data_IF_280969053130
#
_entry.id   IF_280969053130
#
_cell.length_a   1.000
_cell.length_b   1.000
_cell.length_c   1.000
_cell.angle_alpha   90.00
_cell.angle_beta   90.00
_cell.angle_gamma   90.00
#
_symmetry.space_group_name_H-M   'P 1'
#
loop_
_entity.id
_entity.type
_entity.pdbx_description
1 polymer ?
#
# COMPACT_ATOMS: atom_id res chain seq x y z
N UNK A 1 -36.42 64.18 -20.67
CA UNK A 1 -35.62 63.51 -19.42
C UNK A 1 -33.84 62.67 -20.29
N UNK A 2 -33.78 62.33 -21.43
CA UNK A 2 -32.44 62.14 -21.78
C UNK A 2 -31.17 62.69 -21.87
N UNK A 3 -31.50 63.92 -22.07
CA UNK A 3 -30.45 64.88 -22.23
C UNK A 3 -29.59 64.35 -21.07
N UNK A 4 -30.10 64.82 -19.94
CA UNK A 4 -29.68 64.54 -18.61
C UNK A 4 -28.73 63.48 -18.12
N UNK A 5 -29.20 61.92 -18.53
CA UNK A 5 -28.89 61.08 -18.59
C UNK A 5 -27.29 61.03 -19.62
N UNK A 6 -27.36 61.36 -20.70
CA UNK A 6 -26.31 61.30 -21.41
C UNK A 6 -24.93 62.24 -20.93
N UNK A 7 -25.19 63.37 -20.49
CA UNK A 7 -24.77 64.70 -19.77
C UNK A 7 -24.17 63.40 -18.50
N UNK A 8 -24.57 62.85 -18.06
CA UNK A 8 -24.43 62.00 -16.51
C UNK A 8 -23.29 60.98 -17.33
N UNK A 9 -23.55 59.94 -18.19
CA UNK A 9 -22.75 59.32 -18.80
C UNK A 9 -21.61 59.73 -19.55
N UNK A 10 -21.27 60.98 -19.92
CA UNK A 10 -20.28 62.00 -20.51
C UNK A 10 -19.36 61.94 -19.70
N UNK A 11 -19.86 62.70 -18.48
CA UNK A 11 -19.02 63.00 -17.05
C UNK A 11 -18.49 61.85 -16.52
N UNK A 12 -18.94 60.89 -16.78
CA UNK A 12 -18.25 59.22 -15.79
C UNK A 12 -17.95 58.96 -17.14
N UNK A 13 -17.52 58.88 -18.82
CA UNK A 13 -16.48 58.86 -19.20
C UNK A 13 -15.37 59.54 -19.02
N UNK A 14 -15.43 60.58 -18.83
CA UNK A 14 -14.48 61.61 -18.44
C UNK A 14 -13.76 61.46 -17.11
N UNK A 15 -14.67 60.60 -16.35
CA UNK A 15 -13.91 60.71 -15.19
C UNK A 15 -13.07 59.42 -15.09
N UNK A 16 -13.49 58.74 -16.33
CA UNK A 16 -12.68 57.12 -16.35
C UNK A 16 -11.69 57.36 -17.12
N UNK A 17 -11.14 58.33 -17.81
CA UNK A 17 -10.06 58.78 -18.66
C UNK A 17 -9.64 59.26 -18.16
N UNK A 18 -10.14 60.11 -16.75
CA UNK A 18 -8.55 61.08 -16.08
C UNK A 18 -8.75 60.27 -14.91
N UNK A 19 -9.41 58.87 -14.69
CA UNK A 19 -8.52 57.98 -13.49
C UNK A 19 -7.61 57.32 -13.92
N UNK A 20 -7.66 56.75 -15.82
CA UNK A 20 -6.99 55.91 -16.55
C UNK A 20 -5.49 56.55 -16.88
N UNK A 21 -5.37 58.16 -16.88
CA UNK A 21 -4.24 59.02 -16.89
C UNK A 21 -3.66 59.16 -15.88
N UNK A 22 -4.26 59.03 -14.79
CA UNK A 22 -3.31 59.59 -13.53
C UNK A 22 -2.81 57.85 -13.12
N UNK A 23 -3.13 56.73 -13.47
CA UNK A 23 -2.54 55.44 -13.20
C UNK A 23 -3.10 54.96 -12.52
N UNK A 24 -3.95 54.96 -11.53
CA UNK A 24 -5.07 54.91 -10.38
C UNK A 24 -6.02 53.82 -11.05
N UNK A 25 -6.40 53.82 -12.49
CA UNK A 25 -6.95 52.24 -12.95
C UNK A 25 -6.09 51.71 -13.78
N UNK A 26 -6.33 50.61 -13.74
CA UNK A 26 -4.94 49.79 -15.08
C UNK A 26 -6.33 49.35 -15.78
N UNK A 27 -5.76 49.16 -17.19
CA UNK A 27 -6.62 47.90 -17.83
C UNK A 27 -6.23 46.64 -17.42
N UNK A 28 -7.22 45.29 -18.09
CA UNK A 28 -6.72 44.35 -17.97
C UNK A 28 -5.58 43.33 -18.09
N UNK A 29 -5.16 43.78 -19.11
CA UNK A 29 -3.91 43.65 -20.06
C UNK A 29 -2.69 44.19 -18.97
N UNK A 30 -2.56 45.02 -18.27
CA UNK A 30 -1.56 45.70 -17.39
C UNK A 30 -1.55 45.40 -16.14
N UNK A 31 -2.85 44.48 -15.50
CA UNK A 31 -2.56 43.81 -14.30
C UNK A 31 -1.99 42.81 -14.09
N UNK A 32 -1.25 42.47 -12.88
CA UNK A 32 -0.28 41.46 -12.82
C UNK A 32 -1.79 40.67 -12.49
N UNK A 33 -1.34 38.88 -12.69
CA UNK A 33 -2.17 37.88 -12.52
C UNK A 33 -2.95 38.29 -11.09
N UNK A 34 -2.43 37.96 -10.01
CA UNK A 34 -2.61 38.40 -8.42
C UNK A 34 -3.30 39.65 -8.47
N UNK A 35 -3.23 40.69 -9.47
CA UNK A 35 -3.82 42.11 -8.88
C UNK A 35 -5.96 41.70 -9.78
N UNK A 36 -5.64 40.92 -10.87
CA UNK A 36 -6.71 41.05 -11.63
C UNK A 36 -7.39 39.92 -10.88
N UNK A 37 -7.21 38.70 -10.05
CA UNK A 37 -7.91 37.87 -9.12
C UNK A 37 -8.63 38.99 -7.78
N UNK A 38 -8.01 39.66 -7.32
CA UNK A 38 -8.49 40.78 -6.34
C UNK A 38 -9.35 41.28 -6.82
N UNK A 39 -9.21 42.27 -7.85
CA UNK A 39 -10.03 43.03 -8.74
C UNK A 39 -11.64 42.14 -8.75
N UNK A 40 -11.40 41.12 -9.67
CA UNK A 40 -12.76 39.91 -10.29
C UNK A 40 -13.04 39.46 -8.51
N UNK A 41 -12.38 39.31 -7.82
CA UNK A 41 -13.01 39.10 -6.44
C UNK A 41 -14.22 39.91 -5.91
N UNK A 42 -13.73 41.17 -5.76
CA UNK A 42 -14.29 42.66 -5.26
C UNK A 42 -15.61 42.57 -6.04
N UNK A 43 -15.35 42.81 -7.62
CA UNK A 43 -16.23 42.80 -8.61
C UNK A 43 -17.82 41.79 -8.42
N UNK A 44 -16.92 40.86 -8.08
CA UNK A 44 -18.00 39.57 -7.67
C UNK A 44 -18.48 39.75 -6.65
N UNK A 45 -18.27 40.61 -5.26
CA UNK A 45 -19.13 41.00 -4.08
C UNK A 45 -20.00 42.12 -4.40
N UNK A 46 -19.43 42.67 -5.40
CA UNK A 46 -20.30 44.26 -5.26
C UNK A 46 -21.35 43.47 -6.70
N UNK A 47 -21.35 42.48 -7.24
CA UNK A 47 -22.50 42.42 -8.40
C UNK A 47 -23.19 41.39 -7.54
N UNK A 48 -22.67 40.42 -6.30
CA UNK A 48 -23.81 39.69 -5.38
C UNK A 48 -24.74 40.95 -4.62
N UNK A 49 -24.07 41.84 -4.13
CA UNK A 49 -24.71 43.25 -3.57
C UNK A 49 -25.87 43.76 -4.42
N UNK A 50 -25.41 43.72 -5.50
CA UNK A 50 -26.02 44.94 -6.01
C UNK A 50 -27.12 43.85 -6.62
N UNK A 51 -27.35 42.49 -7.11
CA UNK A 51 -28.58 41.57 -7.00
C UNK A 51 -29.27 41.52 -6.21
N UNK A 52 -28.80 41.06 -5.18
CA UNK A 52 -29.67 41.41 -3.75
C UNK A 52 -30.22 42.48 -3.43
N UNK A 53 -29.65 43.94 -3.59
CA UNK A 53 -30.00 44.65 -3.33
C UNK A 53 -31.18 45.31 -4.33
N UNK A 54 -31.28 44.69 -5.55
CA UNK A 54 -32.08 45.15 -6.79
C UNK A 54 -33.63 43.71 -6.59
N UNK A 55 -33.12 42.85 -6.02
CA UNK A 55 -34.35 42.00 -5.31
C UNK A 55 -35.27 42.08 -4.53
N UNK A 56 -34.46 42.58 -3.05
CA UNK A 56 -35.35 43.29 -2.27
C UNK A 56 -35.87 44.70 -2.58
N UNK A 57 -35.54 45.19 -3.42
CA UNK A 57 -36.39 46.54 -3.91
C UNK A 57 -37.54 45.95 -4.83
N UNK A 58 -37.24 45.20 -5.29
CA UNK A 58 -38.50 44.75 -6.18
C UNK A 58 -39.65 43.87 -5.50
N UNK A 59 -39.02 42.87 -4.22
CA UNK A 59 -39.55 42.67 -3.50
C UNK A 59 -40.68 43.52 -2.83
N UNK A 60 -40.12 44.71 -1.82
CA UNK A 60 -40.71 45.96 -1.43
C UNK A 60 -41.82 46.42 -2.31
N UNK A 61 -41.40 46.90 -3.65
CA UNK A 61 -42.21 47.39 -4.46
C UNK A 61 -43.73 46.50 -4.47
N UNK A 62 -43.74 45.48 -5.02
CA UNK A 62 -44.56 44.22 -4.91
C UNK A 62 -45.63 43.96 -3.99
N UNK A 63 -45.03 44.07 -2.54
CA UNK A 63 -45.44 44.42 -1.46
C UNK A 63 -46.21 46.00 -1.28
N UNK A 64 -45.41 46.52 -1.63
CA UNK A 64 -46.41 48.48 -2.00
C UNK A 64 -47.99 48.26 -2.99
N UNK A 65 -47.36 47.59 -3.75
CA UNK A 65 -48.49 47.09 -5.04
C UNK A 65 -49.22 46.63 -4.52
N UNK A 66 -49.24 45.62 -3.60
CA UNK A 66 -50.28 44.89 -3.20
C UNK A 66 -50.94 45.09 -2.07
N UNK A 67 -50.34 46.35 -1.40
CA UNK A 67 -50.97 47.07 0.29
C UNK A 67 -51.82 48.15 -0.61
N UNK A 68 -51.55 48.53 -1.91
CA UNK A 68 -52.44 50.01 -2.39
C UNK A 68 -53.08 50.18 -3.62
N UNK A 69 -53.63 48.90 -3.95
CA UNK A 69 -54.53 48.41 -4.92
C UNK A 69 -55.57 48.46 -4.04
N UNK A 70 -57.12 49.04 -4.35
CA UNK A 70 -58.40 49.02 -3.50
C UNK A 70 -58.77 47.64 -4.11
N UNK A 71 -59.34 46.85 -3.58
CA UNK A 71 -60.48 45.92 -3.49
C UNK A 71 -61.64 46.10 -4.30
N UNK A 72 -61.77 46.44 -5.73
CA UNK A 72 -63.34 46.40 -6.28
C UNK A 72 -63.58 44.86 -7.13
N UNK A 73 -64.23 44.64 -6.49
CA UNK A 73 -65.43 43.21 -5.73
C UNK A 73 -65.25 41.97 -7.68
N UNK A 74 -65.14 41.04 -6.74
CA UNK A 74 -65.31 39.54 -7.22
C UNK A 74 -65.21 39.22 -8.35
N UNK A 75 -65.14 37.77 -9.18
CA UNK A 75 -64.94 37.12 -7.89
C UNK A 75 -64.04 36.15 -7.32
N UNK A 76 -64.42 35.24 -6.13
CA UNK A 76 -63.55 34.44 -5.11
C UNK A 76 -63.16 33.42 -6.55
N UNK A 77 -61.56 33.68 -6.91
CA UNK A 77 -60.72 32.79 -6.91
C UNK A 77 -60.69 31.89 -6.25
N UNK A 78 -61.18 30.47 -5.80
CA UNK A 78 -60.83 29.57 -5.06
C UNK A 78 -59.24 29.36 -5.07
N UNK A 79 -58.63 29.98 -3.66
CA UNK A 79 -57.25 29.16 -3.21
C UNK A 79 -57.32 27.83 -3.77
N UNK A 80 -57.30 27.66 -4.78
CA UNK A 80 -57.52 26.59 -5.39
C UNK A 80 -56.32 25.27 -4.69
N UNK A 81 -56.16 25.33 -3.22
CA UNK A 81 -55.02 24.34 -2.88
C UNK A 81 -54.08 23.47 -3.62
N UNK A 82 -52.75 24.11 -3.93
CA UNK A 82 -52.10 23.52 -5.08
C UNK A 82 -51.85 21.62 -5.59
N UNK A 83 -52.62 22.00 -6.81
CA UNK A 83 -52.99 20.49 -7.24
C UNK A 83 -51.87 19.05 -6.21
N UNK A 84 -52.72 17.96 -6.24
CA UNK A 84 -51.47 17.06 -5.20
C UNK A 84 -50.51 16.46 -6.05
N UNK A 85 -50.32 17.27 -7.33
CA UNK A 85 -49.71 16.64 -8.48
C UNK A 85 -48.52 17.53 -8.65
N UNK A 86 -48.48 19.11 -8.54
CA UNK A 86 -47.76 20.26 -7.94
C UNK A 86 -47.39 19.91 -7.20
N UNK A 87 -47.66 19.80 -5.51
CA UNK A 87 -46.99 19.67 -4.43
C UNK A 87 -45.92 18.10 -4.04
N UNK A 88 -46.67 17.37 -4.95
CA UNK A 88 -45.45 16.08 -5.17
C UNK A 88 -44.56 16.56 -5.93
N UNK A 89 -44.43 17.21 -7.26
CA UNK A 89 -43.65 17.46 -8.16
C UNK A 89 -42.93 18.40 -7.41
N UNK A 90 -42.81 19.36 -6.97
CA UNK A 90 -42.40 20.08 -5.65
C UNK A 90 -41.44 19.44 -5.13
N UNK A 91 -42.12 18.47 -4.22
CA UNK A 91 -41.00 17.39 -3.25
C UNK A 91 -39.96 16.83 -3.49
N UNK A 92 -40.39 16.41 -5.03
CA UNK A 92 -39.28 15.44 -6.38
C UNK A 92 -38.35 16.30 -6.41
N UNK A 93 -38.36 17.87 -6.79
CA UNK A 93 -37.42 18.36 -7.06
C UNK A 93 -36.66 19.31 -5.92
N UNK A 94 -37.11 19.12 -4.60
CA UNK A 94 -36.44 19.15 -3.39
C UNK A 94 -35.80 18.64 -3.14
N UNK A 95 -36.19 16.64 -3.33
CA UNK A 95 -35.12 15.74 -2.89
C UNK A 95 -34.18 15.41 -3.83
N UNK A 96 -33.94 15.76 -4.94
CA UNK A 96 -33.29 16.12 -6.19
C UNK A 96 -32.22 17.28 -5.79
N UNK A 97 -32.68 18.30 -5.21
CA UNK A 97 -31.77 19.36 -4.90
C UNK A 97 -31.20 18.85 -3.57
N UNK A 98 -31.81 18.06 -2.60
CA UNK A 98 -30.65 17.60 -1.31
C UNK A 98 -29.84 16.51 -2.00
N UNK A 99 -30.19 16.11 -2.51
CA UNK A 99 -29.29 14.42 -3.25
C UNK A 99 -28.17 15.11 -4.10
N UNK A 100 -28.11 15.93 -4.84
CA UNK A 100 -27.23 16.61 -5.50
C UNK A 100 -25.85 17.60 -4.39
N UNK A 101 -26.44 17.87 -3.59
CA UNK A 101 -25.88 18.57 -2.21
C UNK A 101 -25.44 17.59 -1.58
N UNK A 102 -26.01 16.57 -1.37
CA UNK A 102 -25.45 15.25 -0.87
C UNK A 102 -24.25 14.92 -1.28
N UNK A 103 -24.15 14.79 -2.83
CA UNK A 103 -23.55 13.96 -3.30
C UNK A 103 -22.14 14.51 -3.35
N UNK A 104 -22.22 16.34 -3.84
CA UNK A 104 -21.22 17.31 -3.39
C UNK A 104 -20.55 17.07 -2.34
N UNK A 105 -21.07 17.06 -1.54
CA UNK A 105 -20.49 16.48 0.23
C UNK A 105 -19.56 15.43 0.06
N UNK A 106 -20.11 14.01 -0.50
CA UNK A 106 -19.59 12.76 -0.49
C UNK A 106 -18.04 12.98 -1.07
N UNK A 107 -18.50 13.75 -2.41
CA UNK A 107 -16.88 13.94 -3.05
C UNK A 107 -15.96 14.76 -2.73
N UNK A 108 -16.09 15.75 -1.82
CA UNK A 108 -15.58 16.80 -1.26
C UNK A 108 -14.91 15.96 -0.31
N UNK A 109 -15.32 15.00 0.40
CA UNK A 109 -15.22 14.28 1.53
C UNK A 109 -14.08 13.15 1.04
N UNK A 110 -13.84 12.50 0.04
CA UNK A 110 -13.55 12.01 -0.59
C UNK A 110 -12.07 12.11 -1.29
N UNK A 111 -12.47 13.91 -1.85
CA UNK A 111 -11.55 14.21 -2.20
C UNK A 111 -10.18 14.57 -1.01
N UNK A 112 -11.12 14.94 0.18
CA UNK A 112 -10.32 14.83 1.66
C UNK A 112 -9.38 13.89 1.89
N UNK A 113 -10.34 13.04 2.19
CA UNK A 113 -9.58 11.66 2.32
C UNK A 113 -8.24 11.31 1.57
N UNK A 114 -8.51 11.32 0.05
CA UNK A 114 -7.26 11.14 -0.61
C UNK A 114 -6.32 12.18 -0.45
N UNK A 115 -6.58 13.41 -0.17
CA UNK A 115 -5.39 14.30 -0.07
C UNK A 115 -4.79 13.92 1.47
N UNK A 116 -5.61 13.38 2.50
CA UNK A 116 -5.09 12.99 3.89
C UNK A 116 -4.19 11.82 3.98
N UNK A 117 -4.58 10.89 2.90
CA UNK A 117 -3.64 9.49 2.61
C UNK A 117 -2.63 9.91 1.68
N UNK A 118 -2.09 10.55 0.57
CA UNK A 118 -1.79 11.44 0.25
C UNK A 118 -0.57 12.04 1.53
N UNK A 119 -0.91 12.83 2.04
CA UNK A 119 -0.13 13.48 3.10
C UNK A 119 0.80 12.84 4.07
N UNK A 120 -0.05 12.06 4.78
CA UNK A 120 0.42 10.61 5.88
C UNK A 120 1.25 9.59 4.78
N UNK A 121 0.71 9.00 3.69
CA UNK A 121 1.92 8.55 2.92
C UNK A 121 3.44 9.60 3.14
N UNK A 122 3.18 10.59 2.48
CA UNK A 122 4.64 11.28 2.16
C UNK A 122 5.17 11.71 3.57
N UNK A 123 4.69 11.82 4.63
CA UNK A 123 4.96 12.02 6.12
C UNK A 123 5.91 10.91 6.45
N UNK A 124 5.14 9.72 6.46
CA UNK A 124 5.87 8.32 6.27
C UNK A 124 7.18 8.24 5.41
N UNK A 125 6.91 8.55 4.58
CA UNK A 125 8.62 8.26 3.35
C UNK A 125 9.47 9.55 3.96
N UNK A 126 9.09 10.81 4.51
CA UNK A 126 9.92 11.22 5.21
C UNK A 126 10.90 10.84 6.62
N UNK A 127 10.09 10.43 7.53
CA UNK A 127 10.17 10.12 8.49
C UNK A 127 11.01 8.67 8.11
N UNK A 128 10.78 7.85 7.37
CA UNK A 128 11.67 6.77 6.75
C UNK A 128 12.97 7.48 6.43
N UNK A 129 13.38 8.56 5.35
CA UNK A 129 14.51 8.93 5.35
C UNK A 129 14.93 9.69 6.02
N UNK A 130 14.79 10.34 6.72
CA UNK A 130 15.42 10.79 8.56
C UNK A 130 15.94 9.40 9.10
N UNK A 131 15.28 8.63 9.04
CA UNK A 131 15.75 7.06 10.06
C UNK A 131 17.05 6.41 9.05
N UNK A 132 16.73 6.55 7.79
CA UNK A 132 17.88 5.52 7.08
C UNK A 132 19.30 6.66 7.18
N UNK A 133 18.65 7.87 6.98
CA UNK A 133 20.00 8.37 6.87
C UNK A 133 20.84 8.58 7.98
N UNK A 134 20.40 8.23 9.27
CA UNK A 134 20.87 8.36 10.61
C UNK A 134 21.44 6.86 10.85
N UNK A 135 21.00 6.16 10.41
CA UNK A 135 21.76 4.38 10.27
C UNK A 135 22.77 4.21 8.72
N UNK A 136 22.63 5.09 8.39
CA UNK A 136 23.39 4.75 7.30
C UNK A 136 23.42 4.06 5.88
N UNK A 137 21.63 3.55 5.99
CA UNK A 137 21.43 2.98 5.36
C UNK A 137 20.98 3.15 4.05
N UNK A 138 21.75 4.19 2.77
CA UNK A 138 21.49 4.14 1.17
C UNK A 138 20.77 3.88 0.46
N UNK A 139 19.93 4.44 0.39
CA UNK A 139 19.01 4.11 -0.98
C UNK A 139 19.98 3.13 -2.16
N UNK A 140 19.21 1.78 -2.85
CA UNK A 140 20.74 1.38 -3.36
C UNK A 140 20.74 1.78 -4.72
N UNK A 141 19.82 2.74 -5.44
CA UNK A 141 20.24 3.81 -6.76
C UNK A 141 21.20 5.54 -6.34
N UNK A 142 21.19 5.43 -4.41
CA UNK A 142 21.66 6.67 -4.43
C UNK A 142 23.71 6.13 -3.99
N UNK A 143 23.43 4.65 -3.47
CA UNK A 143 24.61 3.85 -3.41
C UNK A 143 25.50 3.80 -4.55
N UNK A 144 24.40 3.21 -5.56
CA UNK A 144 25.46 2.56 -6.86
C UNK A 144 25.49 4.22 -7.60
N UNK A 145 25.14 5.20 -7.80
CA UNK A 145 25.51 6.62 -8.21
C UNK A 145 27.33 7.02 -7.38
N UNK A 146 27.16 6.84 -6.24
CA UNK A 146 28.30 7.09 -5.56
C UNK A 146 29.57 6.09 -5.96
N UNK A 147 29.29 4.91 -6.10
CA UNK A 147 29.76 4.01 -6.36
C UNK A 147 30.96 4.05 -7.84
N UNK A 148 29.78 4.67 -8.90
CA UNK A 148 30.02 5.28 -10.02
C UNK A 148 30.48 6.79 -10.10
N UNK A 149 31.09 7.78 -9.16
CA UNK A 149 31.37 8.79 -9.17
C UNK A 149 32.59 8.58 -8.84
N UNK A 150 33.34 7.36 -8.30
CA UNK A 150 35.00 7.39 -7.77
C UNK A 150 35.38 6.31 -8.98
N UNK A 151 36.16 6.13 -9.76
CA UNK A 151 36.75 5.58 -11.32
C UNK A 151 37.76 4.30 -10.42
N UNK A 152 37.79 3.92 -9.71
CA UNK A 152 38.42 2.83 -8.71
C UNK A 152 36.89 1.44 -8.82
N UNK A 153 35.73 2.30 -8.41
CA UNK A 153 35.13 1.56 -7.72
C UNK A 153 33.83 1.20 -9.02
N UNK A 154 33.76 2.17 -10.15
CA UNK A 154 33.20 2.54 -11.53
C UNK A 154 33.83 1.00 -12.16
N UNK A 155 35.28 0.66 -12.08
CA UNK A 155 35.41 -0.40 -12.81
C UNK A 155 34.97 -1.42 -12.68
N UNK A 156 34.61 -1.89 -11.38
CA UNK A 156 34.02 -2.77 -10.69
C UNK A 156 32.31 -3.46 -10.62
N UNK A 157 32.05 -2.11 -10.51
CA UNK A 157 30.42 -2.14 -11.19
C UNK A 157 30.48 -2.23 -12.78
N UNK A 158 30.71 -1.86 -13.73
CA UNK A 158 31.20 -1.85 -14.86
C UNK A 158 31.40 -3.44 -15.07
N UNK A 159 32.50 -4.10 -14.68
CA UNK A 159 32.97 -5.09 -14.91
C UNK A 159 31.82 -6.44 -14.27
N UNK A 160 30.80 -5.87 -13.23
CA UNK A 160 29.79 -6.78 -13.15
C UNK A 160 28.67 -6.68 -13.69
N UNK A 161 28.18 -5.69 -14.48
CA UNK A 161 27.07 -5.22 -14.80
C UNK A 161 27.34 -5.72 -16.54
N UNK A 162 28.72 -5.81 -17.13
CA UNK A 162 29.50 -6.54 -18.31
C UNK A 162 29.07 -7.72 -18.00
N UNK A 163 29.50 -9.00 -17.17
CA UNK A 163 29.55 -10.23 -16.56
C UNK A 163 28.03 -10.48 -16.55
N UNK A 164 26.72 -9.87 -16.07
CA UNK A 164 25.57 -10.16 -16.39
C UNK A 164 25.13 -9.92 -17.85
N UNK A 165 25.71 -9.03 -18.49
CA UNK A 165 25.01 -9.28 -19.74
C UNK A 165 25.84 -10.08 -20.81
N UNK A 166 27.01 -10.45 -20.05
CA UNK A 166 27.67 -11.53 -21.21
C UNK A 166 26.73 -12.85 -20.77
N UNK A 167 27.02 -12.91 -19.58
CA UNK A 167 26.27 -14.23 -18.87
C UNK A 167 24.64 -14.46 -19.76
N UNK A 168 24.08 -13.49 -19.80
CA UNK A 168 22.56 -13.21 -20.89
C UNK A 168 22.29 -13.80 -22.05
N UNK A 169 23.80 -13.41 -23.13
CA UNK A 169 23.48 -13.31 -23.99
C UNK A 169 23.75 -15.10 -24.56
N UNK A 170 25.15 -15.83 -23.48
CA UNK A 170 25.61 -16.92 -23.49
C UNK A 170 23.85 -18.11 -22.75
N UNK A 171 23.38 -17.22 -21.77
CA UNK A 171 22.18 -18.11 -21.79
C UNK A 171 20.89 -18.04 -22.77
N UNK A 172 21.06 -17.30 -23.90
CA UNK A 172 20.02 -17.11 -24.78
C UNK A 172 20.49 -17.44 -25.61
N UNK A 173 21.70 -17.76 -25.88
CA UNK A 173 21.88 -18.51 -27.37
C UNK A 173 22.40 -19.77 -26.94
N UNK A 174 22.70 -20.68 -25.83
CA UNK A 174 21.96 -21.98 -25.14
C UNK A 174 21.23 -22.25 -25.29
N UNK A 175 20.22 -21.69 -24.80
CA UNK A 175 18.51 -21.86 -25.08
C UNK A 175 17.87 -21.78 -26.62
N UNK A 176 18.02 -21.09 -27.46
CA UNK A 176 18.04 -21.18 -28.90
C UNK A 176 18.29 -22.31 -29.78
N UNK A 177 19.77 -22.90 -29.21
CA UNK A 177 20.35 -23.94 -29.52
C UNK A 177 19.59 -25.12 -28.95
N UNK A 178 18.73 -25.08 -28.43
CA UNK A 178 18.33 -26.59 -27.69
C UNK A 178 16.95 -27.12 -29.03
N UNK A 179 17.10 -28.25 -29.49
CA UNK A 179 16.22 -28.70 -30.34
C UNK A 179 14.53 -29.22 -30.08
N UNK A 180 15.23 -29.77 -28.35
CA UNK A 180 14.00 -30.67 -27.76
C UNK A 180 13.34 -29.57 -26.84
N UNK A 181 12.00 -29.76 -26.55
CA UNK A 181 11.43 -28.96 -25.71
C UNK A 181 11.35 -29.88 -24.26
N UNK A 182 12.40 -31.09 -24.21
CA UNK A 182 12.67 -31.67 -22.83
C UNK A 182 13.90 -31.04 -22.46
N UNK A 183 14.68 -30.60 -23.09
CA UNK A 183 15.91 -30.41 -23.07
C UNK A 183 15.80 -28.40 -22.71
N UNK A 184 15.06 -27.76 -23.07
CA UNK A 184 14.74 -26.66 -22.61
C UNK A 184 13.59 -25.87 -21.58
N UNK A 185 13.30 -27.63 -20.88
CA UNK A 185 12.69 -27.15 -19.65
C UNK A 185 13.47 -27.68 -18.46
N UNK A 186 14.20 -28.43 -19.09
CA UNK A 186 15.51 -29.23 -17.98
C UNK A 186 16.90 -28.06 -17.67
N UNK A 187 16.69 -27.50 -19.28
CA UNK A 187 17.68 -26.31 -19.43
C UNK A 187 17.03 -25.32 -18.01
N UNK A 188 15.93 -24.97 -18.56
CA UNK A 188 15.00 -23.80 -17.25
C UNK A 188 15.17 -24.20 -15.89
N UNK A 189 14.58 -25.43 -15.68
CA UNK A 189 15.10 -25.99 -13.90
C UNK A 189 16.91 -26.45 -13.74
N UNK A 190 17.33 -25.96 -14.45
CA UNK A 190 18.90 -26.05 -14.08
C UNK A 190 19.27 -24.65 -13.89
N UNK A 191 18.57 -23.98 -14.30
CA UNK A 191 19.14 -22.16 -14.70
C UNK A 191 18.04 -21.73 -13.28
N UNK A 192 17.13 -22.28 -12.72
CA UNK A 192 16.10 -22.16 -11.90
C UNK A 192 16.22 -21.73 -10.40
N UNK A 193 17.53 -22.02 -10.14
CA UNK A 193 17.88 -22.05 -8.73
C UNK A 193 18.68 -21.29 -8.46
N UNK A 194 19.72 -21.40 -7.71
CA UNK A 194 20.37 -20.38 -6.63
C UNK A 194 21.11 -19.58 -7.48
N UNK A 195 21.86 -19.98 -8.50
CA UNK A 195 22.43 -18.96 -9.60
C UNK A 195 21.59 -17.43 -10.03
N UNK A 196 20.33 -17.61 -10.40
CA UNK A 196 19.74 -17.00 -10.78
C UNK A 196 19.40 -16.06 -9.98
N UNK A 197 19.31 -16.75 -8.69
CA UNK A 197 19.31 -15.96 -7.33
C UNK A 197 20.09 -14.85 -7.00
N UNK A 198 21.63 -15.31 -6.70
CA UNK A 198 22.66 -14.59 -6.84
C UNK A 198 23.23 -13.67 -8.00
N UNK A 199 23.05 -13.94 -8.76
CA UNK A 199 23.15 -12.67 -10.37
C UNK A 199 22.13 -11.73 -10.46
N UNK A 200 20.46 -12.13 -10.00
CA UNK A 200 19.59 -11.41 -10.24
C UNK A 200 19.31 -11.60 -11.37
N UNK A 201 19.45 -12.34 -13.00
CA UNK A 201 19.36 -12.39 -13.47
C UNK A 201 17.41 -12.09 -14.05
N UNK A 202 17.04 -12.23 -13.05
CA UNK A 202 15.10 -12.32 -13.41
C UNK A 202 15.08 -10.23 -13.66
N UNK A 203 16.12 -9.58 -13.91
CA UNK A 203 15.36 -8.24 -13.61
C UNK A 203 15.33 -7.64 -14.88
N UNK A 204 15.98 -8.41 -16.05
CA UNK A 204 15.97 -8.07 -17.27
C UNK A 204 14.81 -8.12 -18.66
N UNK A 205 14.61 -6.67 -18.20
CA UNK A 205 13.05 -6.78 -19.00
C UNK A 205 12.79 -7.24 -20.30
N UNK A 206 13.92 -7.32 -21.35
CA UNK A 206 13.55 -8.57 -22.28
C UNK A 206 13.84 -9.66 -22.33
N UNK A 207 14.44 -10.55 -21.30
CA UNK A 207 14.27 -12.03 -21.24
C UNK A 207 13.21 -12.53 -21.06
N UNK A 208 12.26 -12.48 -21.92
CA UNK A 208 10.69 -13.04 -21.74
C UNK A 208 10.96 -14.65 -21.84
N UNK A 209 12.04 -15.20 -22.10
CA UNK A 209 11.56 -16.61 -22.36
C UNK A 209 12.00 -17.24 -20.60
N UNK A 210 12.90 -16.53 -19.86
CA UNK A 210 12.70 -17.27 -18.47
C UNK A 210 11.89 -16.60 -17.60
N UNK A 211 11.18 -15.16 -17.70
CA UNK A 211 10.32 -14.83 -16.72
C UNK A 211 8.78 -15.34 -16.71
N UNK A 212 8.54 -15.54 -17.45
CA UNK A 212 7.38 -16.27 -17.73
C UNK A 212 7.17 -17.47 -17.97
N UNK A 213 8.14 -18.24 -18.39
CA UNK A 213 8.30 -19.80 -18.11
C UNK A 213 8.60 -20.12 -16.43
N UNK A 214 9.36 -18.81 -16.03
CA UNK A 214 9.77 -19.70 -14.26
C UNK A 214 8.31 -18.89 -13.21
N UNK A 215 7.08 -18.16 -13.64
CA UNK A 215 6.46 -17.72 -13.32
C UNK A 215 4.98 -18.58 -13.54
N UNK A 216 5.28 -19.48 -14.47
CA UNK A 216 3.97 -20.55 -14.66
C UNK A 216 4.63 -21.61 -13.78
N UNK A 217 5.64 -21.53 -13.34
CA UNK A 217 5.77 -22.87 -13.10
C UNK A 217 5.84 -22.55 -11.16
N UNK A 218 6.07 -21.47 -10.69
CA UNK A 218 5.51 -21.08 -10.13
C UNK A 218 4.01 -20.50 -9.83
N UNK A 219 3.29 -20.30 -10.64
CA UNK A 219 1.65 -19.77 -10.84
C UNK A 219 0.77 -21.49 -10.77
N UNK A 220 1.70 -22.24 -11.12
CA UNK A 220 0.55 -23.58 -11.01
C UNK A 220 1.02 -24.20 -9.57
N UNK A 221 1.95 -23.98 -8.58
CA UNK A 221 1.29 -23.66 -7.15
C UNK A 221 0.65 -23.34 -6.35
N UNK A 222 0.46 -21.84 -7.21
CA UNK A 222 -0.53 -20.96 -6.92
C UNK A 222 -1.94 -21.01 -7.39
N UNK A 223 -3.40 -22.27 -7.05
CA UNK A 223 -4.55 -22.31 -6.76
C UNK A 223 -5.08 -20.93 -6.84
N UNK A 224 -6.17 -20.44 -7.46
CA UNK A 224 -6.96 -19.16 -7.67
C UNK A 224 -7.46 -18.81 -6.31
N UNK A 225 -7.42 -17.87 -6.12
CA UNK A 225 -8.03 -17.90 -4.57
C UNK A 225 -9.47 -16.75 -5.06
N UNK A 226 -10.72 -17.97 -5.55
CA UNK A 226 -12.17 -17.47 -5.21
C UNK A 226 -12.42 -17.33 -3.89
N UNK A 227 -13.16 -16.45 -3.17
CA UNK A 227 -13.27 -16.10 -1.64
C UNK A 227 -14.94 -17.13 -1.39
N UNK A 228 -14.57 -17.80 -0.67
CA UNK A 228 -15.83 -18.35 -0.30
C UNK A 228 -15.57 -18.90 1.36
N UNK A 229 -16.47 -19.19 2.40
CA UNK A 229 -16.12 -19.64 3.75
C UNK A 229 -15.00 -20.53 4.10
N UNK A 230 -15.00 -21.38 3.10
CA UNK A 230 -13.98 -22.69 2.69
C UNK A 230 -12.48 -22.58 3.01
N UNK A 231 -11.77 -21.23 3.10
CA UNK A 231 -10.47 -20.78 2.22
C UNK A 231 -10.12 -20.13 3.99
N UNK A 232 -11.22 -19.89 4.81
CA UNK A 232 -10.65 -19.66 6.89
C UNK A 232 -10.69 -20.81 7.00
N UNK A 233 -11.05 -21.96 6.85
CA UNK A 233 -11.04 -23.37 7.37
C UNK A 233 -9.75 -24.11 6.64
N UNK A 234 -9.61 -24.16 5.57
CA UNK A 234 -8.06 -24.23 5.15
C UNK A 234 -6.94 -23.40 5.68
N UNK A 235 -7.55 -22.17 6.21
CA UNK A 235 -5.81 -21.36 6.84
C UNK A 235 -6.25 -21.78 7.86
N UNK A 236 -6.49 -22.23 9.10
CA UNK A 236 -6.38 -22.41 10.04
C UNK A 236 -6.14 -24.05 10.56
N UNK A 237 -6.41 -24.97 9.30
CA UNK A 237 -5.62 -26.28 9.11
C UNK A 237 -3.94 -26.35 8.73
N UNK A 238 -4.09 -25.30 7.90
CA UNK A 238 -3.12 -24.88 7.35
C UNK A 238 -1.67 -24.56 8.43
N UNK A 239 -2.36 -23.82 9.72
CA UNK A 239 -1.29 -23.34 10.40
C UNK A 239 -1.48 -24.63 11.44
N UNK A 240 -2.18 -24.78 11.69
CA UNK A 240 -2.10 -26.56 12.48
C UNK A 240 -0.78 -27.38 12.04
N UNK A 241 -1.03 -27.57 10.45
CA UNK A 241 0.12 -28.35 9.97
C UNK A 241 1.07 -28.15 10.29
N UNK A 242 1.77 -26.09 9.62
CA UNK A 242 2.65 -26.05 10.18
C UNK A 242 3.39 -25.93 11.16
N UNK A 243 2.34 -25.95 11.93
CA UNK A 243 3.32 -25.71 13.75
C UNK A 243 3.81 -27.84 13.73
N UNK A 244 2.84 -28.14 13.83
CA UNK A 244 3.10 -29.60 13.66
C UNK A 244 4.45 -30.04 12.70
N UNK A 245 4.78 -29.66 11.88
CA UNK A 245 5.59 -29.82 10.43
C UNK A 245 7.04 -29.05 11.48
N UNK A 246 7.15 -28.30 12.15
CA UNK A 246 7.76 -26.96 12.55
C UNK A 246 8.72 -28.11 13.87
N UNK A 247 7.48 -28.37 14.67
CA UNK A 247 7.92 -29.23 15.80
C UNK A 247 8.39 -30.37 15.44
N UNK A 248 8.13 -31.37 14.03
CA UNK A 248 9.10 -32.39 13.97
C UNK A 248 10.10 -32.18 13.20
N UNK A 249 10.27 -31.24 12.90
CA UNK A 249 11.87 -30.45 12.34
C UNK A 249 12.92 -30.27 13.95
N UNK A 250 11.97 -29.49 14.39
CA UNK A 250 13.32 -29.43 15.40
C UNK A 250 13.66 -30.44 16.28
N UNK A 251 12.63 -31.57 16.62
CA UNK A 251 12.71 -32.65 17.31
C UNK A 251 13.53 -33.77 16.48
N UNK A 252 13.45 -33.57 15.46
CA UNK A 252 14.03 -34.55 14.54
C UNK A 252 15.74 -34.00 14.48
N UNK A 253 15.72 -32.86 14.45
CA UNK A 253 17.23 -32.53 14.62
C UNK A 253 18.13 -32.28 15.73
N UNK A 254 17.19 -32.44 16.99
CA UNK A 254 17.84 -32.49 18.41
C UNK A 254 18.37 -34.12 18.47
N UNK A 255 17.31 -35.43 17.74
CA UNK A 255 17.53 -36.13 17.91
C UNK A 255 18.55 -37.05 16.82
N UNK A 256 18.62 -36.49 15.89
CA UNK A 256 20.05 -36.83 14.84
C UNK A 256 21.36 -36.20 15.86
N UNK A 257 21.41 -35.33 16.29
CA UNK A 257 22.42 -34.53 17.24
C UNK A 257 22.64 -35.82 18.13
N UNK A 258 21.89 -36.46 19.17
CA UNK A 258 22.12 -37.23 19.49
C UNK A 258 22.51 -38.72 19.30
N UNK A 259 21.64 -38.96 17.94
CA UNK A 259 22.61 -39.98 16.89
C UNK A 259 23.64 -40.29 16.78
N UNK A 260 24.57 -39.10 16.17
CA UNK A 260 25.59 -38.30 15.82
C UNK A 260 26.33 -38.90 17.19
N UNK A 261 26.30 -38.39 18.64
CA UNK A 261 27.08 -38.50 19.74
C UNK A 261 26.89 -39.51 19.49
N UNK A 262 26.25 -40.77 19.89
CA UNK A 262 25.77 -42.31 20.29
C UNK A 262 26.39 -42.89 19.01
N UNK A 263 26.77 -42.15 17.76
CA UNK A 263 27.55 -43.08 16.56
C UNK A 263 28.80 -42.60 17.38
N UNK A 264 29.59 -41.25 17.12
CA UNK A 264 30.73 -41.82 17.85
C UNK A 264 31.86 -42.03 19.07
N UNK A 265 30.52 -42.36 19.78
CA UNK A 265 30.71 -42.95 21.15
C UNK A 265 31.09 -44.63 20.69
N UNK A 266 30.26 -45.40 19.97
CA UNK A 266 30.19 -46.78 19.20
C UNK A 266 31.57 -46.70 18.67
N UNK A 267 31.83 -45.54 17.36
CA UNK A 267 33.17 -45.91 17.10
C UNK A 267 34.17 -45.34 18.04
N UNK A 268 34.32 -44.94 18.90
CA UNK A 268 35.42 -44.73 19.80
C UNK A 268 35.81 -46.10 20.62
N UNK A 269 34.43 -46.74 20.94
CA UNK A 269 34.77 -48.08 21.88
C UNK A 269 35.13 -49.53 20.99
N UNK A 270 35.37 -49.29 19.93
CA UNK A 270 35.95 -50.14 18.68
C UNK A 270 37.31 -49.83 18.49
N UNK A 271 38.08 -48.95 18.92
CA UNK A 271 39.89 -48.40 18.95
C UNK A 271 39.37 -49.00 20.11
N UNK A 272 41.45 -49.46 19.96
CA UNK A 272 41.80 -50.09 21.59
C UNK A 272 42.42 -48.99 22.20
N UNK A 273 42.19 -49.30 23.71
CA UNK A 273 42.47 -48.48 24.52
C UNK A 273 43.52 -47.58 24.62
N UNK A 274 44.81 -48.63 23.53
CA UNK A 274 46.26 -47.79 23.72
C UNK A 274 46.28 -47.62 22.23
N UNK A 275 46.46 -46.54 21.82
CA UNK A 275 46.23 -46.43 20.31
C UNK A 275 47.54 -47.19 19.88
N UNK A 276 47.98 -48.29 18.87
CA UNK A 276 48.97 -48.14 18.35
C UNK A 276 49.75 -47.49 17.32
N UNK A 277 48.65 -47.05 16.42
CA UNK A 277 49.24 -46.08 15.53
C UNK A 277 49.21 -44.24 15.52
N UNK A 278 49.70 -43.31 15.20
CA UNK A 278 49.76 -41.69 15.45
C UNK A 278 48.30 -41.67 14.84
N UNK A 279 48.14 -42.15 13.69
CA UNK A 279 46.71 -41.96 13.28
C UNK A 279 45.18 -42.48 13.88
N UNK A 280 45.21 -43.38 14.80
CA UNK A 280 44.46 -44.14 15.64
C UNK A 280 44.43 -43.31 17.00
N UNK A 281 45.05 -42.56 17.43
CA UNK A 281 45.45 -41.29 18.44
C UNK A 281 45.18 -40.25 17.78
N UNK A 282 45.23 -39.42 16.69
CA UNK A 282 44.88 -38.14 16.41
C UNK A 282 42.88 -38.96 16.48
N UNK A 283 42.89 -39.75 15.48
CA UNK A 283 41.14 -39.83 15.58
C UNK A 283 40.64 -40.34 16.65
N UNK A 284 41.21 -40.76 17.35
CA UNK A 284 40.36 -41.04 18.98
C UNK A 284 39.94 -39.49 19.63
N UNK A 285 41.11 -38.52 19.45
CA UNK A 285 41.18 -37.00 19.79
C UNK A 285 40.30 -36.32 19.10
N UNK A 286 40.14 -36.41 17.45
CA UNK A 286 39.12 -35.53 16.96
C UNK A 286 37.54 -36.20 17.38
N UNK A 287 37.24 -37.63 17.85
CA UNK A 287 36.27 -38.01 18.35
C UNK A 287 35.66 -37.48 19.25
N UNK A 288 36.39 -37.27 19.76
CA UNK A 288 36.41 -37.04 21.54
C UNK A 288 35.91 -35.52 21.41
N UNK A 289 37.10 -34.83 21.18
CA UNK A 289 36.49 -32.96 20.64
C UNK A 289 35.29 -33.38 20.14
N UNK A 290 34.89 -33.92 18.92
CA UNK A 290 33.54 -33.65 18.29
C UNK A 290 32.15 -33.77 19.22
N UNK A 291 32.47 -35.57 19.75
CA UNK A 291 31.05 -35.59 20.68
C UNK A 291 31.44 -34.67 21.76
N UNK A 292 32.23 -33.70 22.55
CA UNK A 292 32.29 -32.85 23.09
C UNK A 292 31.85 -31.58 22.45
N UNK A 293 31.94 -31.41 21.30
CA UNK A 293 31.64 -30.09 20.55
C UNK A 293 29.84 -30.12 20.47
N UNK A 294 29.56 -31.64 20.12
CA UNK A 294 28.08 -31.70 19.64
C UNK A 294 27.67 -31.45 21.33
N UNK A 295 27.91 -32.43 22.38
CA UNK A 295 27.20 -32.22 23.44
C UNK A 295 26.57 -30.80 24.03
N UNK A 296 27.80 -30.23 24.09
CA UNK A 296 28.45 -28.80 24.28
C UNK A 296 27.24 -27.64 23.30
N UNK A 297 27.25 -27.62 22.24
CA UNK A 297 26.40 -27.36 21.12
C UNK A 297 25.11 -27.71 20.88
N UNK A 298 24.39 -28.64 21.55
CA UNK A 298 23.49 -29.34 20.74
C UNK A 298 22.53 -28.06 20.90
N UNK A 299 21.90 -28.41 19.73
CA UNK A 299 21.10 -27.33 19.10
C UNK A 299 19.37 -27.27 20.07
N UNK A 300 19.09 -26.23 20.30
CA UNK A 300 17.91 -25.93 21.04
C UNK A 300 16.93 -24.75 20.76
N UNK A 301 15.90 -24.92 20.60
CA UNK A 301 14.98 -24.48 19.69
C UNK A 301 14.31 -23.29 20.67
N UNK A 302 14.60 -21.81 20.40
CA UNK A 302 13.62 -21.35 21.53
C UNK A 302 13.20 -20.08 20.53
N UNK A 303 11.39 -20.23 20.60
CA UNK A 303 10.71 -18.84 19.91
C UNK A 303 11.18 -18.10 20.72
N UNK A 304 12.01 -16.79 20.30
CA UNK A 304 12.13 -15.64 20.85
C UNK A 304 12.99 -15.49 22.29
N UNK A 305 13.21 -16.41 22.39
CA UNK A 305 14.07 -17.07 23.84
C UNK A 305 13.15 -16.98 25.28
N UNK A 306 11.48 -17.28 24.55
CA UNK A 306 10.44 -16.99 25.68
C UNK A 306 10.09 -18.77 26.10
N UNK A 307 10.20 -19.60 25.29
CA UNK A 307 9.70 -21.13 25.12
C UNK A 307 10.43 -21.80 24.22
N UNK A 308 10.62 -23.24 24.38
CA UNK A 308 11.25 -24.44 23.56
C UNK A 308 10.35 -24.97 22.60
N UNK A 309 10.64 -25.14 21.51
CA UNK A 309 9.60 -25.43 20.17
C UNK A 309 9.73 -27.15 20.28
N UNK A 310 9.21 -27.83 21.48
CA UNK A 310 9.24 -29.55 21.83
C UNK A 310 7.57 -29.86 21.50
N UNK A 311 7.49 -30.94 21.37
CA UNK A 311 6.91 -31.56 21.34
C UNK A 311 5.48 -31.71 22.86
N UNK A 312 6.37 -31.21 23.92
CA UNK A 312 6.04 -30.79 25.28
C UNK A 312 5.49 -29.64 25.06
N UNK A 313 5.36 -28.36 24.76
CA UNK A 313 4.96 -26.96 24.31
C UNK A 313 4.15 -27.40 23.26
N UNK A 314 4.16 -28.01 22.31
CA UNK A 314 2.44 -28.34 21.70
C UNK A 314 1.56 -28.97 22.20
N UNK A 315 1.98 -30.61 22.97
CA UNK A 315 1.03 -31.03 24.13
C UNK A 315 0.36 -29.62 25.46
N UNK A 316 1.24 -28.93 25.80
CA UNK A 316 0.77 -27.69 26.71
C UNK A 316 -0.19 -27.12 25.85
N UNK A 317 0.11 -26.47 24.68
CA UNK A 317 -0.96 -25.17 23.96
C UNK A 317 -2.05 -26.50 23.90
N UNK A 318 -2.32 -27.33 23.07
CA UNK A 318 -3.30 -28.23 23.35
C UNK A 318 -4.15 -28.45 23.94
N UNK A 319 -3.82 -28.67 25.52
CA UNK A 319 -4.40 -28.68 26.62
C UNK A 319 -5.08 -27.78 27.14
N UNK A 320 -3.95 -26.33 27.27
CA UNK A 320 -4.83 -25.32 27.05
C UNK A 320 -5.88 -24.38 26.46
N UNK A 321 -6.05 -25.11 25.43
CA UNK A 321 -6.82 -25.04 24.79
C UNK A 321 -8.44 -26.28 24.54
N UNK A 322 -7.88 -27.26 25.31
CA UNK A 322 -8.92 -28.09 25.26
C UNK A 322 -9.31 -27.90 26.67
N UNK A 323 -8.41 -27.41 27.54
CA UNK A 323 -9.12 -26.74 28.60
C UNK A 323 -9.91 -25.25 28.99
N UNK A 324 -9.91 -24.56 27.64
CA UNK A 324 -10.46 -23.50 27.61
C UNK A 324 -12.18 -23.98 27.28
N UNK A 325 -11.49 -24.50 26.56
CA UNK A 325 -13.09 -24.72 25.08
C UNK A 325 -13.76 -26.15 26.05
N UNK A 326 -13.61 -26.46 27.33
CA UNK A 326 -14.39 -26.85 28.48
C UNK A 326 -15.20 -26.10 29.05
N UNK A 327 -14.40 -25.20 29.59
CA UNK A 327 -14.73 -24.16 30.63
C UNK A 327 -15.96 -23.13 29.62
N UNK A 328 -15.44 -22.98 28.16
CA UNK A 328 -16.30 -22.76 27.37
C UNK A 328 -17.90 -23.11 27.08
N UNK A 329 -18.00 -23.97 27.04
CA UNK A 329 -18.66 -24.90 27.24
C UNK A 329 -19.71 -25.63 28.26
N UNK A 330 -19.05 -25.31 29.64
CA UNK A 330 -19.61 -25.08 30.51
C UNK A 330 -20.60 -23.83 30.78
N UNK A 331 -20.10 -22.68 30.53
CA UNK A 331 -20.69 -21.37 30.63
C UNK A 331 -22.12 -21.26 29.47
N UNK A 332 -21.52 -21.82 28.27
CA UNK A 332 -23.11 -21.92 27.77
C UNK A 332 -24.11 -22.86 27.95
N UNK A 333 -23.50 -23.52 28.61
CA UNK A 333 -25.02 -24.84 29.29
C UNK A 333 -25.40 -24.26 30.25
N UNK A 334 -24.60 -22.98 31.19
CA UNK A 334 -25.17 -22.77 32.24
C UNK A 334 -26.37 -21.25 31.94
N UNK A 335 -25.98 -20.74 30.40
CA UNK A 335 -26.98 -19.70 30.35
C UNK A 335 -27.73 -20.33 29.51
N UNK A 336 -28.39 -21.75 29.31
CA UNK A 336 -29.50 -22.23 28.23
C UNK A 336 -30.28 -22.99 29.58
N UNK A 337 -30.47 -22.40 30.84
CA UNK A 337 -31.08 -23.01 32.02
C UNK A 337 -31.61 -22.04 32.56
#
# INVERSE_FOLDING_TARGET
MTHKKEEMEEKERQKYQKKKEKGTRKLVKDMSPREHKAVKKTWKEHCTKYRAKKKNLKEITNTFIRENTPDSIEPTVECRAPSRSSVAARKKEAKKKREKILKEKDHKIQEYKQKFEKYKRRLQRLKKKVINNNQNDESPNTKLTRLCDNPSTRKDVVKKALFGEVLNKQLEENYAGLKTQKEKEIFGKVLSGKIVEKYKLWRIKDSAILYKRLQESKNQSVLPKTGTRLALISSEHMKTVMLKMLAWSCEGTIEEGKKLINTCLAYNSQLPVIPKTENEQLVKGYLAILCHQVESRMPHFSAAGYFTVDYKMLGMIAATLTSNLVVLLQFIQKDCK
#
